data_IF_407985229872
#
_entry.id   IF_407985229872
#
_cell.length_a   1.000
_cell.length_b   1.000
_cell.length_c   1.000
_cell.angle_alpha   90.00
_cell.angle_beta   90.00
_cell.angle_gamma   90.00
#
_symmetry.space_group_name_H-M   'P 1'
#
loop_
_entity.id
_entity.type
_entity.pdbx_description
1 polymer ?
#
# COMPACT_ATOMS: atom_id res chain seq x y z
N UNK A 1 -18.77 -21.45 9.74
CA UNK A 1 -17.59 -20.93 9.36
C UNK A 1 -16.47 -19.72 10.60
N UNK A 2 -15.34 -20.57 10.66
CA UNK A 2 -14.51 -19.62 11.93
C UNK A 2 -14.55 -17.83 10.80
N UNK A 3 -14.41 -16.91 11.75
CA UNK A 3 -14.54 -15.26 11.67
C UNK A 3 -13.02 -15.45 11.10
N UNK A 4 -12.02 -14.85 10.02
CA UNK A 4 -11.53 -14.49 9.52
C UNK A 4 -10.94 -13.38 10.27
N UNK A 5 -9.34 -13.81 11.12
CA UNK A 5 -9.21 -12.32 12.00
C UNK A 5 -8.23 -11.25 11.42
N UNK A 6 -8.66 -10.34 12.04
CA UNK A 6 -8.36 -9.44 11.11
C UNK A 6 -6.71 -9.05 11.13
N UNK A 7 -5.72 -9.59 12.12
CA UNK A 7 -4.51 -9.66 11.54
C UNK A 7 -3.98 -10.21 10.07
N UNK A 8 -5.08 -11.22 9.80
CA UNK A 8 -4.84 -12.56 8.62
C UNK A 8 -4.89 -11.45 7.74
N UNK A 9 -5.95 -10.69 7.51
CA UNK A 9 -5.93 -9.64 6.89
C UNK A 9 -5.41 -8.48 6.41
N UNK A 10 -5.12 -7.97 7.03
CA UNK A 10 -3.96 -7.05 7.70
C UNK A 10 -2.40 -7.51 6.68
N UNK A 11 -2.15 -8.76 7.15
CA UNK A 11 -1.37 -9.93 6.37
C UNK A 11 -1.11 -10.01 5.31
N UNK A 12 -2.53 -10.64 4.97
CA UNK A 12 -2.81 -10.36 3.41
C UNK A 12 -2.37 -9.58 2.25
N UNK A 13 -3.07 -8.03 2.72
CA UNK A 13 -2.36 -6.64 2.06
C UNK A 13 -1.03 -6.72 1.91
N UNK A 14 -0.47 -6.99 2.93
CA UNK A 14 1.34 -6.81 2.40
C UNK A 14 1.62 -7.92 1.80
N UNK A 15 0.98 -9.13 1.94
CA UNK A 15 1.57 -10.37 1.28
C UNK A 15 1.07 -10.25 -0.66
N UNK A 16 -0.42 -9.73 -0.33
CA UNK A 16 -0.57 -9.19 -2.32
C UNK A 16 0.27 -8.55 -2.58
N UNK A 17 0.88 -7.44 -1.98
CA UNK A 17 1.82 -6.20 -2.75
C UNK A 17 2.75 -6.59 -2.48
N UNK A 18 3.45 -7.60 -1.56
CA UNK A 18 4.91 -7.46 -2.06
C UNK A 18 5.25 -9.09 -2.83
N UNK A 19 3.54 -9.76 -3.30
CA UNK A 19 4.49 -10.90 -4.16
C UNK A 19 3.46 -10.40 -5.45
N UNK A 20 1.99 -10.06 -5.65
CA UNK A 20 1.15 -10.42 -6.74
C UNK A 20 1.48 -8.89 -7.32
N UNK A 21 1.27 -7.97 -6.34
CA UNK A 21 0.66 -6.04 -6.98
C UNK A 21 2.20 -5.75 -7.89
N UNK A 22 3.47 -6.17 -6.85
CA UNK A 22 4.55 -5.87 -7.48
C UNK A 22 5.32 -6.50 -8.65
N UNK A 23 4.87 -7.72 -9.18
CA UNK A 23 4.82 -8.46 -10.02
C UNK A 23 3.98 -8.45 -10.99
N UNK A 24 2.80 -7.99 -11.07
CA UNK A 24 1.84 -7.43 -12.06
C UNK A 24 2.11 -6.11 -12.92
N UNK A 25 3.15 -4.69 -11.57
CA UNK A 25 3.51 -3.60 -11.93
C UNK A 25 4.47 -4.35 -13.00
N UNK A 26 5.56 -5.09 -12.57
CA UNK A 26 6.53 -5.53 -13.92
C UNK A 26 6.29 -6.12 -15.28
N UNK A 27 5.57 -7.07 -15.19
CA UNK A 27 4.90 -7.59 -16.14
C UNK A 27 4.86 -7.10 -17.07
N UNK A 28 3.72 -5.68 -16.90
CA UNK A 28 2.68 -4.78 -17.36
C UNK A 28 3.69 -3.51 -17.96
N UNK A 29 4.37 -3.59 -17.40
CA UNK A 29 5.91 -2.81 -17.61
C UNK A 29 5.73 -1.66 -16.72
N UNK A 30 5.16 -1.48 -15.37
CA UNK A 30 5.13 0.01 -14.65
C UNK A 30 5.89 0.80 -14.51
N UNK A 31 7.20 0.53 -14.45
CA UNK A 31 8.29 2.00 -14.49
C UNK A 31 8.23 2.47 -15.60
N UNK A 32 7.87 1.65 -16.68
CA UNK A 32 8.04 3.10 -18.56
C UNK A 32 6.67 3.86 -17.98
N UNK A 33 6.46 3.51 -17.89
CA UNK A 33 4.38 3.60 -17.67
C UNK A 33 4.61 4.86 -16.48
N UNK A 34 4.95 4.43 -15.47
CA UNK A 34 5.41 5.88 -14.57
C UNK A 34 6.26 6.98 -14.73
N UNK A 35 7.30 6.97 -15.21
CA UNK A 35 8.08 7.59 -16.32
C UNK A 35 7.14 8.64 -16.81
N UNK A 36 6.59 8.14 -17.68
CA UNK A 36 5.68 8.87 -18.96
C UNK A 36 4.48 9.51 -17.96
N UNK A 37 3.54 8.63 -17.11
CA UNK A 37 2.63 9.61 -16.51
C UNK A 37 2.62 9.92 -15.40
N UNK A 38 3.70 9.59 -14.22
CA UNK A 38 3.60 10.30 -12.94
C UNK A 38 4.95 11.27 -13.27
N UNK A 39 5.63 11.40 -14.55
CA UNK A 39 6.65 12.24 -14.81
C UNK A 39 7.52 12.57 -14.22
N UNK A 40 7.86 11.41 -13.81
CA UNK A 40 8.92 10.75 -12.75
C UNK A 40 10.21 10.63 -14.10
N UNK A 41 11.60 11.54 -14.19
CA UNK A 41 12.25 11.25 -14.83
C UNK A 41 12.98 10.26 -14.71
N UNK A 42 13.68 9.61 -16.12
CA UNK A 42 14.31 8.60 -15.82
C UNK A 42 13.90 7.59 -14.39
N UNK A 43 12.53 7.00 -14.25
CA UNK A 43 12.04 6.28 -13.91
C UNK A 43 12.24 4.36 -14.24
N UNK A 44 13.80 4.16 -13.97
CA UNK A 44 13.65 2.86 -14.56
C UNK A 44 13.97 1.37 -13.92
N UNK A 45 13.96 0.88 -13.87
CA UNK A 45 13.40 -0.84 -12.83
C UNK A 45 14.20 -0.23 -11.82
N UNK A 46 15.51 -0.29 -11.64
CA UNK A 46 16.19 -0.16 -10.04
C UNK A 46 15.86 1.06 -9.45
N UNK A 47 15.17 1.98 -9.94
CA UNK A 47 14.37 3.17 -8.85
C UNK A 47 12.53 2.19 -8.72
N UNK A 48 12.47 1.83 -9.39
CA UNK A 48 11.07 0.99 -9.21
C UNK A 48 11.09 -0.02 -8.28
N UNK A 49 12.23 -0.80 -8.15
CA UNK A 49 12.62 -2.29 -7.15
C UNK A 49 12.65 -1.29 -5.88
N UNK A 50 13.60 -0.25 -5.93
CA UNK A 50 14.48 0.52 -4.86
C UNK A 50 12.71 1.46 -4.03
N UNK A 51 11.94 1.95 -4.47
CA UNK A 51 10.77 2.60 -4.34
C UNK A 51 10.21 1.43 -3.35
N UNK A 52 10.01 0.33 -4.40
CA UNK A 52 8.65 -0.71 -3.43
C UNK A 52 9.82 -1.24 -2.37
N UNK A 53 10.73 -1.41 -2.67
CA UNK A 53 11.87 -2.19 -1.28
C UNK A 53 11.35 -0.81 0.15
N UNK A 54 11.61 0.06 -0.19
CA UNK A 54 11.05 1.38 0.86
C UNK A 54 9.63 1.16 1.10
N UNK A 55 8.45 1.04 0.53
CA UNK A 55 7.28 0.94 0.99
C UNK A 55 6.97 -0.83 1.60
N UNK A 56 8.02 -1.63 0.73
CA UNK A 56 7.80 -2.49 1.69
C UNK A 56 8.15 -2.92 3.19
N UNK A 57 9.55 -2.34 2.69
CA UNK A 57 10.00 -2.26 4.27
C UNK A 57 9.23 -1.17 5.64
N UNK A 58 8.31 -0.04 4.99
CA UNK A 58 7.74 0.28 6.44
C UNK A 58 6.64 -0.29 6.67
N UNK A 59 6.20 -0.84 5.70
CA UNK A 59 4.81 -1.70 5.98
C UNK A 59 5.16 -2.75 6.60
N UNK A 60 5.83 -3.42 6.58
CA UNK A 60 6.71 -4.86 7.56
C UNK A 60 6.81 -4.20 8.89
N UNK A 61 7.29 -2.89 9.11
CA UNK A 61 7.66 -2.46 10.28
C UNK A 61 6.52 -2.28 10.60
N UNK A 62 5.54 -1.44 10.54
CA UNK A 62 3.88 -1.09 10.89
C UNK A 62 3.52 -2.15 11.21
N UNK A 63 3.37 -3.17 10.53
CA UNK A 63 2.99 -4.68 10.45
C UNK A 63 3.42 -5.36 11.61
N UNK A 64 4.96 -4.93 12.26
CA UNK A 64 5.93 -6.08 12.99
C UNK A 64 5.24 -4.99 14.47
N UNK A 65 5.13 -3.69 14.19
CA UNK A 65 4.63 -3.41 15.97
C UNK A 65 3.19 -3.40 15.65
N UNK A 66 2.52 -3.66 15.19
CA UNK A 66 1.16 -3.79 15.13
C UNK A 66 0.73 -5.10 15.70
N UNK A 67 1.77 -6.08 16.00
CA UNK A 67 1.25 -7.50 16.34
C UNK A 67 2.07 -7.84 17.69
N UNK A 68 3.12 -6.59 18.00
CA UNK A 68 3.53 -6.59 19.13
C UNK A 68 2.07 -6.30 20.12
N UNK A 69 1.39 -5.38 20.01
CA UNK A 69 -0.17 -5.16 20.94
C UNK A 69 -0.61 -4.81 20.11
N UNK A 70 -1.64 -5.83 19.64
CA UNK A 70 -3.18 -5.76 18.49
C UNK A 70 -4.07 -4.68 18.77
N UNK A 71 -4.22 -4.40 20.01
CA UNK A 71 -5.37 -3.65 20.42
C UNK A 71 -4.50 -2.06 20.33
N UNK A 72 -3.29 -1.80 21.41
CA UNK A 72 -2.92 -0.70 21.05
C UNK A 72 -2.34 -0.14 19.77
N UNK A 73 -1.64 -0.81 19.03
CA UNK A 73 -1.29 -0.80 17.76
C UNK A 73 -2.44 -0.87 16.73
N UNK A 74 -3.39 -0.86 16.78
CA UNK A 74 -4.61 -1.42 15.53
C UNK A 74 -4.80 -0.33 14.46
N UNK A 75 -4.17 1.05 15.27
CA UNK A 75 -3.94 1.85 13.65
C UNK A 75 -2.92 1.98 12.72
N UNK A 76 -1.55 1.46 13.57
CA UNK A 76 -0.76 0.53 11.88
C UNK A 76 -1.09 -0.57 11.42
N UNK A 77 -2.02 -1.15 12.03
CA UNK A 77 -2.39 -2.41 11.25
C UNK A 77 -3.54 -2.23 9.99
N UNK A 78 -4.68 -1.22 10.57
CA UNK A 78 -5.49 -0.76 9.57
C UNK A 78 -5.52 0.32 8.70
N UNK A 79 -3.75 0.80 8.85
CA UNK A 79 -2.84 1.68 8.21
C UNK A 79 -2.81 1.19 7.03
N UNK A 80 -2.17 0.19 7.15
CA UNK A 80 -1.86 -0.62 5.90
C UNK A 80 -3.05 -1.18 4.92
N UNK A 81 -4.30 -1.26 5.84
CA UNK A 81 -5.49 -1.69 4.98
C UNK A 81 -6.16 -0.51 4.18
N UNK A 82 -5.99 0.55 4.84
CA UNK A 82 -6.23 1.96 4.28
C UNK A 82 -4.88 2.25 3.30
N UNK A 83 -3.78 2.08 3.29
CA UNK A 83 -2.66 2.10 2.34
C UNK A 83 -3.13 1.25 1.10
N UNK A 84 -3.43 0.07 1.25
CA UNK A 84 -3.89 -0.48 -0.18
C UNK A 84 -4.96 0.03 -0.83
N UNK A 85 -5.82 0.65 0.25
CA UNK A 85 -7.41 0.83 -0.46
C UNK A 85 -6.59 2.47 -1.52
N UNK A 86 -5.79 3.10 -0.84
CA UNK A 86 -5.02 4.09 -1.61
C UNK A 86 -4.38 4.14 -2.88
N UNK A 87 -3.68 2.87 -3.20
CA UNK A 87 -2.78 2.22 -4.04
C UNK A 87 -3.90 1.65 -5.01
N UNK A 88 -5.17 0.58 -4.19
CA UNK A 88 -6.45 0.75 -5.58
C UNK A 88 -7.05 1.93 -6.02
N UNK A 89 -6.91 3.15 -5.35
CA UNK A 89 -7.21 4.56 -5.93
C UNK A 89 -6.59 5.08 -7.00
N UNK A 90 -5.22 5.08 -6.39
CA UNK A 90 -4.34 5.60 -7.69
C UNK A 90 -4.17 5.32 -9.04
N UNK A 91 -3.78 4.00 -8.72
CA UNK A 91 -4.12 2.64 -10.45
C UNK A 91 -5.58 3.35 -10.82
N UNK A 92 -6.69 3.33 -9.99
CA UNK A 92 -7.71 3.66 -10.77
C UNK A 92 -8.04 4.59 -11.39
N UNK A 93 -7.49 5.54 -10.44
CA UNK A 93 -7.35 6.96 -11.09
C UNK A 93 -6.94 7.37 -12.20
N UNK A 94 -5.43 6.80 -12.24
CA UNK A 94 -4.81 6.79 -13.31
C UNK A 94 -5.63 6.49 -14.72
N UNK A 95 -5.78 4.95 -14.62
CA UNK A 95 -6.70 4.33 -15.59
C UNK A 95 -7.97 5.01 -15.96
N UNK A 96 -8.46 5.42 -15.10
CA UNK A 96 -10.11 6.51 -15.93
C UNK A 96 -9.41 8.17 -16.87
N UNK A 97 -8.30 8.57 -16.47
CA UNK A 97 -7.73 9.69 -16.56
C UNK A 97 -7.16 9.57 -18.03
N UNK A 98 -6.43 8.22 -17.75
CA UNK A 98 -5.39 8.43 -19.23
C UNK A 98 -6.03 7.86 -20.20
N UNK A 99 -7.74 6.67 -19.93
CA UNK A 99 -8.66 6.07 -20.68
C UNK A 99 -7.80 4.86 -20.91
N UNK A 100 -6.24 4.30 -20.15
CA UNK A 100 -5.83 3.25 -20.18
C UNK A 100 -5.35 2.21 -19.16
N UNK A 101 -4.90 1.24 -19.54
CA UNK A 101 -4.91 0.62 -18.27
C UNK A 101 -3.34 0.61 -17.53
N UNK A 102 -3.73 1.44 -15.89
CA UNK A 102 -2.26 1.39 -15.55
C UNK A 102 -1.69 -0.31 -14.32
N UNK A 103 -0.80 -0.03 -14.88
CA UNK A 103 0.06 -2.14 -14.67
C UNK A 103 0.04 -1.90 -13.04
N UNK A 104 -0.89 -3.18 -12.54
CA UNK A 104 -0.92 -2.86 -10.89
C UNK A 104 -3.06 -2.98 -10.36
N UNK A 105 -3.17 -2.26 -11.67
CA UNK A 105 -5.12 -2.45 -11.22
C UNK A 105 -5.41 -3.31 -11.02
N UNK A 106 -5.50 -4.81 -11.53
CA UNK A 106 -5.79 -6.09 -11.53
C UNK A 106 -5.59 -6.66 -9.88
N UNK A 107 -4.54 -6.56 -9.73
CA UNK A 107 -4.34 -7.06 -8.22
C UNK A 107 -4.48 -5.99 -6.86
N UNK A 108 -4.70 -4.64 -7.74
CA UNK A 108 -5.09 -4.07 -6.56
C UNK A 108 -6.92 -3.97 -6.19
N UNK A 109 -7.27 -4.60 -6.69
CA UNK A 109 -8.64 -5.32 -6.49
C UNK A 109 -9.09 -6.00 -5.32
N UNK A 110 -7.50 -7.08 -5.32
CA UNK A 110 -7.76 -7.99 -4.48
C UNK A 110 -7.10 -6.64 -2.77
N UNK A 111 -6.60 -5.15 -3.24
CA UNK A 111 -6.22 -4.69 -1.90
C UNK A 111 -7.91 -3.99 -1.40
N UNK A 112 -9.02 -4.15 -2.26
CA UNK A 112 -10.04 -3.50 -2.15
C UNK A 112 -11.34 -4.48 -1.24
N UNK A 113 -11.17 -5.70 -1.82
CA UNK A 113 -11.64 -6.48 -1.65
C UNK A 113 -11.15 -6.84 -0.36
N UNK A 114 -10.11 -6.88 0.22
CA UNK A 114 -8.94 -7.26 1.82
C UNK A 114 -9.54 -6.12 2.30
N UNK A 115 -9.44 -4.45 2.17
CA UNK A 115 -9.81 -3.46 2.93
C UNK A 115 -11.38 -3.67 3.14
N UNK A 116 -12.43 -4.09 2.75
CA UNK A 116 -13.79 -4.22 2.65
C UNK A 116 -13.80 -5.40 3.67
N UNK A 117 -13.23 -6.43 3.64
CA UNK A 117 -13.66 -7.45 4.54
C UNK A 117 -12.47 -6.81 6.04
N UNK A 118 -11.68 -6.32 6.25
CA UNK A 118 -10.96 -5.51 7.22
C UNK A 118 -11.67 -4.34 7.84
N UNK A 119 -11.90 -3.52 7.47
CA UNK A 119 -13.02 -2.78 7.73
C UNK A 119 -14.34 -3.30 8.46
N UNK A 120 -15.23 -3.97 7.64
CA UNK A 120 -16.12 -4.52 8.26
C UNK A 120 -16.25 -5.27 9.61
N UNK A 121 -14.79 -5.92 9.56
CA UNK A 121 -14.94 -6.67 10.64
C UNK A 121 -14.09 -5.89 11.81
N UNK A 122 -13.27 -4.77 11.75
CA UNK A 122 -13.13 -3.82 12.82
C UNK A 122 -14.46 -2.84 13.18
N UNK A 123 -15.21 -3.16 12.54
CA UNK A 123 -16.54 -2.46 12.40
C UNK A 123 -17.40 -3.48 13.76
N UNK A 124 -17.72 -4.52 12.90
CA UNK A 124 -18.79 -5.19 13.85
C UNK A 124 -17.85 -6.09 15.62
N UNK A 125 -16.80 -5.58 14.93
CA UNK A 125 -16.20 -6.19 15.93
C UNK A 125 -15.62 -5.11 17.34
N UNK A 126 -16.68 -4.05 17.12
CA UNK A 126 -16.59 -2.44 18.03
C UNK A 126 -15.13 -2.25 18.06
N UNK A 127 -14.09 -2.06 17.13
CA UNK A 127 -12.66 -1.74 17.25
C UNK A 127 -12.66 -0.46 16.30
N UNK A 128 -13.83 -0.10 15.30
CA UNK A 128 -13.94 1.61 15.01
C UNK A 128 -14.14 2.21 16.00
N UNK A 129 -13.14 3.52 15.89
CA UNK A 129 -13.86 4.76 16.69
C UNK A 129 -13.36 5.62 16.00
N UNK A 130 -13.84 7.13 15.74
CA UNK A 130 -13.15 7.86 14.96
C UNK A 130 -11.62 8.50 15.31
N UNK A 131 -11.08 8.46 17.09
CA UNK A 131 -9.55 8.35 16.68
C UNK A 131 -9.18 7.32 16.09
N UNK A 132 -9.50 6.01 15.99
CA UNK A 132 -8.92 4.97 15.22
C UNK A 132 -9.03 4.71 14.01
N UNK A 133 -9.95 5.63 13.03
CA UNK A 133 -10.15 5.92 12.24
C UNK A 133 -9.07 6.63 11.37
N UNK A 134 -8.98 7.86 12.19
CA UNK A 134 -8.12 9.23 12.09
C UNK A 134 -6.67 8.95 12.40
N UNK A 135 -6.37 8.29 13.13
CA UNK A 135 -4.85 8.19 13.50
C UNK A 135 -4.15 6.57 12.37
N UNK A 136 -5.25 6.07 11.55
CA UNK A 136 -5.21 4.73 10.69
C UNK A 136 -5.20 5.65 9.35
N UNK A 137 -6.00 6.66 8.85
CA UNK A 137 -5.73 7.57 7.73
C UNK A 137 -3.96 8.25 7.91
N UNK A 138 -3.68 8.73 9.27
CA UNK A 138 -2.46 9.36 9.00
C UNK A 138 -1.59 8.68 9.07
N UNK A 139 -1.31 7.18 9.46
CA UNK A 139 -0.37 6.02 9.41
C UNK A 139 -0.30 5.45 7.91
N UNK A 140 -1.41 5.66 7.22
CA UNK A 140 -1.55 4.98 5.62
C UNK A 140 -1.04 6.31 5.16
N UNK A 141 -1.05 7.74 5.26
CA UNK A 141 -0.42 8.70 4.70
C UNK A 141 1.13 8.47 4.80
N UNK A 142 1.51 8.14 6.28
CA UNK A 142 3.29 8.01 7.12
C UNK A 142 3.33 7.01 6.06
N UNK A 143 2.89 6.02 5.35
CA UNK A 143 3.30 4.71 4.90
C UNK A 143 3.18 4.65 3.70
N UNK A 144 2.84 6.05 3.06
CA UNK A 144 2.66 6.42 1.71
C UNK A 144 3.94 7.59 1.70
N UNK A 145 3.82 8.32 2.36
CA UNK A 145 4.58 9.54 2.19
C UNK A 145 6.50 9.45 2.84
N UNK A 146 6.78 8.60 3.80
CA UNK A 146 7.61 8.44 3.93
C UNK A 146 8.76 7.29 3.04
N UNK A 147 8.52 6.55 2.61
CA UNK A 147 8.94 5.48 1.44
C UNK A 147 9.15 6.50 0.08
N UNK A 148 8.20 7.40 -0.06
CA UNK A 148 8.27 8.06 -1.22
C UNK A 148 9.80 9.72 -1.10
N UNK A 149 9.63 10.30 0.32
CA UNK A 149 10.01 11.34 0.52
C UNK A 149 11.75 10.75 0.56
N UNK A 150 12.09 9.53 1.49
CA UNK A 150 13.76 8.84 1.22
C UNK A 150 13.90 8.18 0.34
N UNK A 151 13.06 7.52 -0.89
CA UNK A 151 13.15 7.08 -2.11
C UNK A 151 13.93 8.57 -3.21
N UNK A 152 12.96 9.99 -3.39
CA UNK A 152 13.40 10.89 -3.94
C UNK A 152 14.81 11.59 -3.46
N UNK A 153 15.17 11.44 -1.77
CA UNK A 153 15.90 12.13 -1.09
C UNK A 153 17.40 11.27 -1.85
N UNK A 154 17.24 9.75 -1.70
CA UNK A 154 18.35 9.31 -2.07
C UNK A 154 18.52 8.95 -3.61
N UNK A 155 17.83 8.80 -4.56
CA UNK A 155 17.93 9.35 -5.69
C UNK A 155 18.42 10.30 -5.70
N UNK A 156 18.55 11.71 -5.07
CA UNK A 156 19.29 12.72 -5.38
C UNK A 156 20.24 12.92 -5.48
N UNK A 157 21.00 12.03 -4.26
CA UNK A 157 21.81 11.86 -3.54
C UNK A 157 23.01 11.15 -4.23
N UNK A 158 22.16 10.23 -4.82
CA UNK A 158 23.40 8.89 -5.46
C UNK A 158 23.36 9.21 -7.27
N UNK A 159 22.38 9.89 -7.60
CA UNK A 159 22.64 10.33 -9.25
C UNK A 159 21.64 8.58 -9.87
N UNK A 160 20.99 8.20 -8.96
CA UNK A 160 20.16 6.78 -9.44
C UNK A 160 19.56 7.40 -10.88
#
# INVERSE_FOLDING_TARGET
MRSIRLEYLVLGTLLVYVTLHVLEEWLFGFPAWAEQRWGIPNYTVIKWLMHNAYFAFFLVLGYVIYRIDKDRFLPLGLGIIIWGLLNFANHLVFSVIFLEYSPGLLTSLIFLLLGILALRKAKFSGQLSVRVTVLSVICALLYWGLPMGLFITVDRMLGL
#
